data_IF_084044623188
#
_entry.id   IF_084044623188
#
_cell.length_a   1.000
_cell.length_b   1.000
_cell.length_c   1.000
_cell.angle_alpha   90.00
_cell.angle_beta   90.00
_cell.angle_gamma   90.00
#
_symmetry.space_group_name_H-M   'P 1'
#
loop_
_entity.id
_entity.type
_entity.pdbx_description
1 polymer ?
#
# COMPACT_ATOMS: atom_id res chain seq x y z
N UNK A 1 12.76 36.22 -7.17
CA UNK A 1 11.69 35.68 -6.78
C UNK A 1 11.06 34.16 -6.96
N UNK A 2 11.42 33.00 -6.58
CA UNK A 2 11.14 31.71 -6.86
C UNK A 2 9.66 31.71 -6.87
N UNK A 3 9.14 31.51 -8.36
CA UNK A 3 7.59 31.09 -8.66
C UNK A 3 7.26 29.34 -8.00
N UNK A 4 6.55 29.45 -7.30
CA UNK A 4 6.16 28.23 -6.48
C UNK A 4 5.12 27.75 -7.63
N UNK A 5 5.27 26.99 -8.52
CA UNK A 5 4.48 25.99 -9.13
C UNK A 5 3.67 25.48 -8.63
N UNK A 6 2.24 25.98 -8.67
CA UNK A 6 0.68 25.23 -7.58
C UNK A 6 0.69 24.57 -8.33
N UNK A 7 0.84 23.06 -8.85
CA UNK A 7 0.24 21.93 -10.11
C UNK A 7 -1.09 21.33 -8.94
N UNK A 8 -2.23 21.62 -9.15
CA UNK A 8 -3.68 21.58 -8.74
C UNK A 8 -3.82 19.52 -9.29
N UNK A 9 -3.52 19.22 -8.45
CA UNK A 9 -3.80 17.98 -7.78
C UNK A 9 -5.29 17.43 -7.94
N UNK A 10 -6.43 17.04 -8.38
CA UNK A 10 -7.64 16.55 -8.27
C UNK A 10 -6.96 15.63 -6.95
N UNK A 11 -6.65 16.47 -5.51
CA UNK A 11 -6.47 15.54 -4.59
C UNK A 11 -8.19 14.78 -3.92
N UNK A 12 -8.74 13.50 -4.22
CA UNK A 12 -9.68 13.12 -3.37
C UNK A 12 -9.07 12.61 -2.55
N UNK A 13 -9.30 13.97 -1.25
CA UNK A 13 -8.97 13.35 0.10
C UNK A 13 -10.10 12.41 1.10
N UNK A 14 -9.85 11.43 1.15
CA UNK A 14 -10.90 10.47 1.66
C UNK A 14 -10.59 10.53 3.12
N UNK A 15 -11.80 11.17 3.41
CA UNK A 15 -12.12 11.97 4.69
C UNK A 15 -12.90 10.38 5.21
N UNK A 16 -12.02 9.68 5.85
CA UNK A 16 -11.68 8.08 6.88
C UNK A 16 -12.73 8.56 8.02
N UNK A 17 -13.97 8.33 7.86
CA UNK A 17 -14.98 8.18 9.22
C UNK A 17 -15.26 6.92 9.53
N UNK A 18 -15.12 6.63 10.11
CA UNK A 18 -14.96 4.76 11.34
C UNK A 18 -16.45 3.86 10.23
N UNK A 19 -16.11 3.01 9.64
CA UNK A 19 -16.81 1.50 10.37
C UNK A 19 -15.60 0.79 10.55
N UNK A 20 -15.24 0.32 11.62
CA UNK A 20 -14.78 -1.18 12.09
C UNK A 20 -15.21 -2.20 11.82
N UNK A 21 -14.83 -2.77 11.02
CA UNK A 21 -14.77 -4.41 10.56
C UNK A 21 -13.36 -4.16 10.34
N UNK A 22 -12.36 -5.34 11.36
CA UNK A 22 -10.76 -5.77 10.96
C UNK A 22 -11.01 -6.98 9.88
N UNK A 23 -11.42 -5.84 8.84
CA UNK A 23 -11.27 -7.06 7.51
C UNK A 23 -9.57 -7.09 6.78
N UNK A 24 -8.78 -7.06 7.79
CA UNK A 24 -7.18 -6.90 7.52
C UNK A 24 -6.60 -8.15 7.45
N UNK A 25 -5.73 -8.88 6.75
CA UNK A 25 -5.14 -10.08 7.23
C UNK A 25 -3.92 -9.92 6.50
N UNK A 26 -2.48 -10.42 6.91
CA UNK A 26 -1.29 -10.01 6.79
C UNK A 26 -0.20 -11.13 6.92
N UNK A 27 0.68 -11.49 6.25
CA UNK A 27 1.82 -13.01 6.92
C UNK A 27 2.64 -11.96 7.99
N UNK A 28 2.61 -11.13 8.41
CA UNK A 28 2.99 -10.64 8.95
C UNK A 28 2.87 -10.27 10.24
N UNK A 29 3.45 -9.53 11.40
CA UNK A 29 2.54 -9.03 12.61
C UNK A 29 3.24 -7.11 12.54
N UNK A 30 2.53 -6.44 13.61
CA UNK A 30 2.79 -4.98 13.38
C UNK A 30 4.64 -4.95 14.26
N UNK A 31 4.47 -5.55 14.53
CA UNK A 31 6.45 -5.57 14.97
C UNK A 31 7.41 -5.64 13.77
N UNK A 32 6.97 -6.91 13.36
CA UNK A 32 7.52 -7.56 11.81
C UNK A 32 6.36 -7.31 10.41
N UNK A 33 6.18 -6.55 9.45
CA UNK A 33 5.39 -6.59 8.75
C UNK A 33 5.48 -7.22 7.41
N UNK A 34 6.85 -7.60 7.59
CA UNK A 34 8.19 -7.64 6.42
C UNK A 34 7.90 -9.13 6.43
N UNK A 35 7.34 -10.10 7.31
CA UNK A 35 7.41 -11.74 7.20
C UNK A 35 6.85 -12.26 6.20
N UNK A 36 7.46 -13.06 5.88
CA UNK A 36 7.12 -14.15 4.77
C UNK A 36 6.14 -15.34 5.66
N UNK A 37 4.85 -15.65 4.73
CA UNK A 37 4.15 -16.67 4.97
C UNK A 37 3.42 -17.06 3.92
N UNK A 38 2.97 -18.71 3.34
CA UNK A 38 2.22 -19.22 2.63
C UNK A 38 0.99 -18.63 3.04
N UNK A 39 0.43 -18.14 2.17
CA UNK A 39 -1.46 -17.85 1.75
C UNK A 39 -1.87 -19.23 2.36
N UNK A 40 -2.76 -19.23 3.62
CA UNK A 40 -3.48 -20.37 3.90
C UNK A 40 -4.68 -20.34 2.99
N UNK A 41 -5.56 -21.74 2.58
CA UNK A 41 -6.38 -22.10 1.68
C UNK A 41 -7.22 -21.47 2.60
N UNK A 42 -7.41 -21.12 3.51
CA UNK A 42 -8.52 -19.91 4.61
C UNK A 42 -8.82 -18.65 3.44
N UNK A 43 -8.11 -18.26 2.78
CA UNK A 43 -7.26 -17.07 2.27
C UNK A 43 -7.47 -16.96 0.51
N UNK A 44 -7.75 -18.40 0.31
CA UNK A 44 -7.50 -18.81 -1.13
C UNK A 44 -8.22 -17.33 -2.03
N UNK A 45 -9.09 -16.69 -1.84
CA UNK A 45 -9.68 -15.85 -2.59
C UNK A 45 -8.92 -14.51 -2.69
N UNK A 46 -7.59 -14.25 -1.93
CA UNK A 46 -6.52 -13.20 -1.97
C UNK A 46 -5.63 -13.96 -3.12
N UNK A 47 -5.52 -15.05 -3.52
CA UNK A 47 -4.13 -15.35 -3.71
C UNK A 47 -4.01 -15.00 -5.63
N UNK A 48 -5.26 -14.58 -6.70
CA UNK A 48 -4.97 -14.00 -7.57
C UNK A 48 -4.88 -12.14 -7.32
N UNK A 49 -5.27 -11.72 -6.52
CA UNK A 49 -4.56 -11.03 -6.07
C UNK A 49 -3.24 -10.74 -5.53
N UNK A 50 -2.64 -11.58 -4.74
CA UNK A 50 -1.45 -11.53 -4.66
C UNK A 50 -0.35 -11.65 -5.79
N UNK A 51 -1.03 -12.58 -6.97
CA UNK A 51 0.13 -12.96 -8.11
C UNK A 51 0.15 -11.62 -9.03
N UNK A 52 -1.44 -10.91 -8.66
CA UNK A 52 -1.04 -10.11 -10.07
C UNK A 52 -0.06 -9.22 -9.56
N UNK A 53 -0.42 -8.92 -8.07
CA UNK A 53 0.63 -7.75 -7.34
C UNK A 53 2.13 -8.08 -7.26
N UNK A 54 2.26 -9.28 -7.29
CA UNK A 54 3.76 -9.88 -7.47
C UNK A 54 4.02 -9.36 -8.99
N UNK A 55 3.43 -9.85 -10.13
CA UNK A 55 3.99 -9.50 -11.28
C UNK A 55 3.97 -8.05 -11.98
N UNK A 56 3.17 -7.09 -11.21
CA UNK A 56 3.59 -5.82 -11.02
C UNK A 56 4.57 -5.47 -10.38
N UNK A 57 5.03 -6.04 -9.10
CA UNK A 57 6.09 -5.23 -8.16
C UNK A 57 7.23 -5.88 -9.36
N UNK A 58 7.48 -7.08 -9.96
CA UNK A 58 8.40 -7.50 -10.66
C UNK A 58 8.66 -6.96 -12.28
N UNK A 59 7.48 -6.22 -12.29
CA UNK A 59 8.14 -4.98 -13.64
C UNK A 59 8.55 -3.92 -12.94
N UNK A 60 8.57 -3.41 -11.67
CA UNK A 60 8.97 -2.01 -11.69
C UNK A 60 10.47 -2.78 -11.14
N UNK A 61 10.28 -4.03 -10.60
CA UNK A 61 12.18 -3.47 -10.14
C UNK A 61 12.91 -4.11 -11.75
N UNK A 62 12.10 -4.33 -12.18
CA UNK A 62 13.23 -3.93 -13.78
C UNK A 62 12.86 -2.46 -14.20
N UNK A 63 12.07 -1.63 -13.60
CA UNK A 63 11.93 -0.24 -14.41
C UNK A 63 11.07 0.05 -15.51
N UNK A 64 9.68 -1.24 -15.78
CA UNK A 64 9.31 -1.17 -16.53
C UNK A 64 7.48 -1.04 -16.16
N UNK A 65 7.33 0.45 -15.50
CA UNK A 65 6.46 1.16 -14.72
C UNK A 65 5.02 1.28 -16.27
N UNK A 66 5.69 1.58 -17.57
CA UNK A 66 4.78 2.19 -18.54
C UNK A 66 4.12 0.18 -18.92
N UNK A 67 4.74 -0.64 -18.66
CA UNK A 67 4.36 -2.18 -18.93
C UNK A 67 3.19 -2.48 -17.78
N UNK A 68 3.74 -1.85 -16.45
CA UNK A 68 2.46 -1.92 -15.80
C UNK A 68 1.09 -1.36 -15.67
N UNK A 69 1.12 -0.20 -16.08
CA UNK A 69 0.12 0.40 -16.35
C UNK A 69 -0.86 0.29 -18.04
N UNK A 70 -0.41 -0.51 -18.89
CA UNK A 70 -0.33 -1.02 -20.16
C UNK A 70 -1.06 -2.10 -19.62
N UNK A 71 -0.34 -3.25 -19.11
CA UNK A 71 -0.81 -4.27 -18.55
C UNK A 71 -2.36 -4.49 -17.54
N UNK A 72 -2.12 -3.77 -16.41
CA UNK A 72 -2.93 -3.68 -15.94
C UNK A 72 -4.02 -2.92 -14.95
N UNK A 73 -3.75 -1.52 -15.42
CA UNK A 73 -4.88 -0.53 -15.48
C UNK A 73 -6.17 -0.92 -16.29
N UNK A 74 -7.08 -0.37 -15.65
CA UNK A 74 -8.41 -0.51 -16.11
C UNK A 74 -8.45 0.35 -17.73
N UNK A 75 -8.74 -0.24 -18.27
CA UNK A 75 -9.26 0.17 -20.01
C UNK A 75 -10.58 1.13 -20.26
N UNK A 76 -10.11 2.49 -20.73
CA UNK A 76 -11.12 3.67 -19.80
C UNK A 76 -10.16 4.74 -21.04
N UNK A 77 -11.21 5.58 -21.31
CA UNK A 77 -10.94 6.53 -22.00
C UNK A 77 -9.70 7.44 -21.71
N UNK A 78 -9.26 7.20 -20.35
CA UNK A 78 -8.28 8.15 -19.62
C UNK A 78 -6.88 7.14 -19.68
N UNK A 79 -6.61 5.62 -19.98
CA UNK A 79 -6.03 5.12 -20.29
C UNK A 79 -4.46 5.17 -20.53
N UNK A 80 -4.68 5.76 -21.43
CA UNK A 80 -3.05 6.57 -22.58
C UNK A 80 -2.63 7.73 -21.58
N UNK A 81 -3.56 8.30 -20.54
CA UNK A 81 -2.84 9.25 -19.90
C UNK A 81 -2.64 8.42 -18.86
N UNK A 82 -3.14 7.48 -18.43
CA UNK A 82 -2.96 6.61 -17.23
C UNK A 82 -1.35 6.14 -16.89
N UNK A 83 -1.04 5.38 -18.44
CA UNK A 83 0.03 4.94 -18.84
C UNK A 83 1.70 6.32 -18.55
N UNK A 84 0.57 7.55 -19.54
CA UNK A 84 1.97 8.16 -19.56
C UNK A 84 2.40 8.63 -18.30
N UNK A 85 1.70 8.75 -17.17
CA UNK A 85 1.74 9.48 -16.32
C UNK A 85 2.14 8.33 -15.35
N UNK A 86 2.18 7.20 -15.09
CA UNK A 86 2.43 5.96 -14.63
C UNK A 86 3.78 6.00 -14.54
N UNK A 87 4.26 5.91 -15.76
CA UNK A 87 5.94 5.84 -16.72
C UNK A 87 6.68 6.74 -16.32
N UNK A 88 6.15 8.26 -16.01
CA UNK A 88 7.15 9.15 -15.50
C UNK A 88 7.23 8.87 -14.06
N UNK A 89 6.84 7.76 -12.88
CA UNK A 89 6.75 7.48 -11.46
C UNK A 89 8.39 6.97 -11.50
N UNK A 90 8.67 6.08 -12.71
CA UNK A 90 10.51 5.84 -12.35
C UNK A 90 11.67 6.87 -11.76
N UNK A 91 11.41 8.23 -12.42
CA UNK A 91 12.06 9.12 -11.64
C UNK A 91 11.67 9.99 -10.56
N UNK A 92 10.47 9.82 -10.21
CA UNK A 92 9.92 10.37 -8.95
C UNK A 92 9.99 9.23 -7.61
N UNK A 93 10.16 8.09 -7.62
CA UNK A 93 10.13 6.89 -7.00
C UNK A 93 11.76 6.70 -6.99
N UNK A 94 12.72 6.67 -7.90
CA UNK A 94 13.58 6.60 -7.59
C UNK A 94 14.69 8.08 -6.86
N UNK A 95 14.01 8.96 -6.86
CA UNK A 95 14.26 10.29 -6.15
C UNK A 95 14.04 10.54 -4.47
N UNK A 96 13.14 9.66 -4.38
CA UNK A 96 12.57 9.84 -3.32
C UNK A 96 12.70 8.51 -2.40
N UNK A 97 12.91 7.39 -2.91
CA UNK A 97 12.82 5.79 -2.44
C UNK A 97 14.48 5.43 -2.68
N UNK A 98 15.08 6.01 -3.78
CA UNK A 98 16.33 5.10 -4.21
C UNK A 98 16.00 4.20 -5.27
N UNK A 99 17.13 3.50 -6.03
CA UNK A 99 16.43 2.57 -7.30
C UNK A 99 16.19 1.31 -6.21
N UNK A 100 15.52 0.05 -6.70
CA UNK A 100 14.69 -1.04 -6.23
C UNK A 100 15.77 -2.04 -5.94
N UNK A 101 16.14 -2.05 -4.80
CA UNK A 101 16.85 -3.83 -4.11
C UNK A 101 15.78 -4.75 -3.56
N UNK A 102 14.63 -4.91 -3.30
CA UNK A 102 14.42 -6.18 -3.31
C UNK A 102 12.87 -5.98 -2.72
N UNK A 103 12.01 -6.91 -3.00
CA UNK A 103 10.84 -7.07 -2.16
C UNK A 103 10.85 -9.02 -1.85
N UNK A 104 10.02 -9.47 -0.85
CA UNK A 104 9.24 -10.41 -0.57
C UNK A 104 8.31 -11.23 -1.45
N UNK A 105 8.50 -12.02 -1.71
CA UNK A 105 7.10 -12.53 -3.00
C UNK A 105 6.05 -13.07 -2.09
N UNK A 106 6.36 -14.11 -0.91
CA UNK A 106 5.51 -14.25 -0.05
C UNK A 106 5.31 -13.41 1.44
N UNK A 107 5.46 -12.29 1.40
CA UNK A 107 4.89 -10.80 2.06
C UNK A 107 3.89 -10.88 1.76
N UNK A 108 2.37 -10.57 2.13
CA UNK A 108 1.01 -10.21 1.46
C UNK A 108 0.49 -9.44 3.16
N UNK A 109 0.02 -8.41 2.92
CA UNK A 109 -0.79 -7.35 3.68
C UNK A 109 -2.51 -7.30 2.50
N UNK A 110 -3.60 -7.85 2.71
CA UNK A 110 -4.91 -7.66 2.47
C UNK A 110 -5.67 -6.81 3.53
N UNK A 111 -6.32 -5.70 2.95
CA UNK A 111 -7.46 -5.24 3.40
C UNK A 111 -8.65 -4.97 2.77
N UNK A 112 -9.93 -5.58 3.13
CA UNK A 112 -11.55 -5.63 2.16
C UNK A 112 -11.82 -4.28 2.53
N UNK A 113 -12.03 -3.13 1.64
CA UNK A 113 -12.63 -1.96 1.62
C UNK A 113 -14.46 -1.90 1.36
N UNK A 114 -15.06 -0.99 2.41
CA UNK A 114 -16.28 -0.26 1.04
C UNK A 114 -16.28 0.66 0.92
N UNK A 115 -16.46 1.29 -0.28
CA UNK A 115 -16.55 3.18 -0.27
C UNK A 115 -17.73 3.00 -1.31
N UNK A 116 -18.66 3.68 -0.90
CA UNK A 116 -19.65 4.48 -1.77
C UNK A 116 -20.05 3.40 -2.30
N UNK A 117 -21.09 2.06 -1.42
CA UNK A 117 -21.82 0.81 -2.13
C UNK A 117 -20.74 0.08 -2.92
N UNK A 118 -19.20 0.35 -3.17
CA UNK A 118 -18.43 -0.62 -3.77
C UNK A 118 -17.40 -1.38 -3.38
N UNK A 119 -16.85 -2.50 -3.44
CA UNK A 119 -16.08 -3.59 -1.83
C UNK A 119 -15.09 -3.57 -3.26
N UNK A 120 -14.02 -3.09 -2.51
CA UNK A 120 -12.39 -3.20 -2.93
C UNK A 120 -11.59 -3.98 -2.26
N UNK A 121 -10.25 -4.41 -2.85
CA UNK A 121 -9.25 -5.49 -2.00
C UNK A 121 -7.89 -4.31 -2.46
N UNK A 122 -7.17 -4.14 -1.27
CA UNK A 122 -6.47 -3.12 -1.47
C UNK A 122 -5.13 -4.50 -0.72
N UNK A 123 -4.28 -4.70 -1.64
CA UNK A 123 -3.08 -5.34 -1.53
C UNK A 123 -2.04 -4.58 -1.00
N UNK A 124 -0.93 -4.75 0.31
CA UNK A 124 0.12 -4.24 0.13
C UNK A 124 1.29 -4.59 0.64
N UNK A 125 2.31 -4.76 -0.69
CA UNK A 125 3.45 -5.09 -0.50
C UNK A 125 4.76 -4.15 -0.11
N UNK A 126 5.61 -5.24 0.56
CA UNK A 126 6.94 -4.39 1.38
C UNK A 126 7.90 -4.12 0.11
N UNK A 127 8.34 -2.77 -0.33
CA UNK A 127 9.61 -3.11 -1.16
C UNK A 127 10.66 -2.46 -0.33
N UNK A 128 11.48 -2.63 -0.51
CA UNK A 128 13.16 -1.98 -0.48
C UNK A 128 13.72 -1.51 -1.38
N UNK A 129 13.73 -0.15 -1.41
CA UNK A 129 14.87 0.42 -2.36
C UNK A 129 16.05 0.95 -1.77
N UNK A 130 16.88 1.64 -2.27
CA UNK A 130 18.58 1.85 -1.52
C UNK A 130 18.43 3.03 -0.34
N UNK A 131 17.60 3.74 -0.72
CA UNK A 131 17.05 4.74 0.26
C UNK A 131 16.32 4.53 1.27
N UNK A 132 15.34 4.00 1.09
CA UNK A 132 14.09 3.92 1.94
C UNK A 132 13.26 2.55 1.73
N UNK A 133 12.15 1.94 2.51
CA UNK A 133 11.51 0.96 2.50
C UNK A 133 9.86 1.93 1.71
N UNK A 134 9.26 1.09 1.07
CA UNK A 134 8.07 1.64 0.66
C UNK A 134 7.07 0.37 0.85
N UNK A 135 5.91 0.99 1.56
CA UNK A 135 4.09 0.28 1.30
C UNK A 135 3.91 0.80 0.10
N UNK A 136 3.85 -0.31 -0.84
CA UNK A 136 3.01 -0.78 -2.21
C UNK A 136 1.86 -0.52 -2.05
N UNK A 137 0.88 0.28 -2.23
CA UNK A 137 -0.54 -0.64 -2.16
C UNK A 137 -1.11 -0.51 -3.23
N UNK A 138 -1.68 -1.70 -3.90
CA UNK A 138 -2.44 -1.85 -5.19
C UNK A 138 -4.03 -2.03 -4.42
N UNK A 139 -4.72 -1.08 -5.24
CA UNK A 139 -6.16 -1.62 -4.81
C UNK A 139 -6.68 -2.28 -6.60
N UNK A 140 -8.16 -3.09 -6.20
CA UNK A 140 -8.74 -3.70 -6.99
C UNK A 140 -10.13 -3.92 -6.84
N UNK A 141 -10.71 -3.79 -7.69
CA UNK A 141 -12.24 -4.04 -6.94
C UNK A 141 -12.52 -5.36 -6.55
N UNK A 142 -12.99 -5.78 -5.72
CA UNK A 142 -13.30 -6.86 -5.34
C UNK A 142 -13.96 -7.75 -6.61
N UNK A 143 -13.84 -9.41 -6.43
CA UNK A 143 -14.22 -10.00 -7.60
C UNK A 143 -13.25 -9.36 -9.00
N UNK A 144 -12.20 -8.68 -9.11
CA UNK A 144 -11.60 -8.64 -10.28
C UNK A 144 -10.16 -8.07 -9.51
N UNK A 145 -9.09 -9.58 -9.74
CA UNK A 145 -8.03 -9.24 -9.50
C UNK A 145 -7.24 -9.04 -10.94
N UNK A 146 -7.98 -9.04 -11.99
CA UNK A 146 -6.82 -8.68 -12.97
C UNK A 146 -6.48 -7.28 -13.40
N UNK A 147 -7.06 -6.20 -12.88
CA UNK A 147 -7.16 -5.03 -12.76
C UNK A 147 -6.69 -4.10 -11.73
N UNK A 148 -5.80 -3.18 -11.76
CA UNK A 148 -5.53 -2.37 -10.52
C UNK A 148 -6.26 -0.91 -10.91
N UNK A 149 -7.43 -0.65 -10.03
CA UNK A 149 -7.62 0.54 -9.99
C UNK A 149 -6.89 2.08 -9.20
N UNK A 150 -5.97 1.50 -8.88
CA UNK A 150 -4.70 2.66 -8.21
C UNK A 150 -3.34 1.80 -7.33
N UNK A 151 -2.11 2.20 -7.84
CA UNK A 151 -0.67 1.98 -7.26
C UNK A 151 -0.12 3.08 -7.07
N UNK A 152 -0.01 3.19 -5.41
CA UNK A 152 0.62 3.97 -4.58
C UNK A 152 1.99 3.48 -3.87
N UNK A 153 3.06 4.52 -3.75
CA UNK A 153 3.92 4.50 -3.01
C UNK A 153 3.80 5.17 -1.76
N UNK A 154 3.99 4.29 -0.48
CA UNK A 154 3.73 4.95 0.78
C UNK A 154 5.12 5.24 1.94
N UNK A 155 4.82 6.07 2.42
CA UNK A 155 6.08 6.08 3.34
C UNK A 155 5.41 4.56 4.45
N UNK A 156 6.57 3.87 5.39
CA UNK A 156 5.91 2.81 5.90
C UNK A 156 5.28 4.29 7.11
N UNK A 157 4.28 3.52 8.06
CA UNK A 157 3.86 4.25 9.49
C UNK A 157 5.33 4.18 10.11
N UNK A 158 4.94 5.48 10.98
CA UNK A 158 5.90 5.37 11.99
C UNK A 158 5.68 4.25 12.80
N UNK A 159 7.14 3.72 13.51
CA UNK A 159 7.01 3.04 14.42
C UNK A 159 5.88 3.15 15.82
N UNK A 160 4.58 2.89 16.02
CA UNK A 160 4.08 2.75 17.32
C UNK A 160 5.28 2.63 18.55
N UNK A 161 5.16 4.00 18.96
CA UNK A 161 5.57 3.92 20.59
C UNK A 161 4.94 3.70 21.30
N UNK A 162 5.15 2.16 21.98
CA UNK A 162 4.41 1.61 23.30
C UNK A 162 5.46 2.23 24.54
N UNK A 163 4.92 3.24 24.79
CA UNK A 163 5.06 3.82 26.35
C UNK A 163 4.34 2.96 27.00
N UNK A 164 5.44 1.74 28.44
CA UNK A 164 4.68 0.76 29.27
C UNK A 164 4.69 2.01 29.85
N UNK A 165 3.25 2.43 30.49
CA UNK A 165 2.87 2.89 31.48
C UNK A 165 3.02 2.02 32.98
N UNK A 166 4.21 2.01 33.52
CA UNK A 166 4.38 1.59 34.71
C UNK A 166 3.16 1.72 35.95
N UNK A 167 2.36 0.71 35.83
CA UNK A 167 1.32 0.87 36.75
C UNK A 167 1.98 1.08 37.92
N UNK A 168 1.86 1.88 39.38
CA UNK A 168 2.08 2.16 40.55
C UNK A 168 1.97 3.94 40.46
N UNK A 169 0.87 4.03 41.12
CA UNK A 169 0.38 5.28 41.97
C UNK A 169 -0.75 4.83 43.15
N UNK A 170 0.05 4.27 44.75
CA UNK A 170 -0.65 4.72 45.61
C UNK A 170 -0.94 6.18 46.13
N UNK A 171 -2.17 6.54 46.16
CA UNK A 171 -2.34 7.99 46.54
C UNK A 171 -2.43 7.67 48.44
N UNK A 172 -1.83 8.20 49.03
CA UNK A 172 -1.90 8.30 50.54
C UNK A 172 -3.52 9.49 50.69
N UNK A 173 -3.99 8.70 51.37
CA UNK A 173 -5.19 9.54 51.78
C UNK A 173 -5.11 11.30 52.01
N UNK A 174 -5.57 12.25 51.74
CA UNK A 174 -5.37 13.12 52.88
C UNK A 174 -6.69 13.09 53.64
N UNK A 175 -6.10 12.96 54.94
CA UNK A 175 -7.07 13.46 55.90
C UNK A 175 -7.37 14.81 56.44
N UNK A 176 -8.39 14.72 56.08
CA UNK A 176 -9.31 16.23 56.90
C UNK A 176 -9.86 15.92 58.17
#
# INVERSE_FOLDING_TARGET
>A
MKQKLIIFFALVVFSQCNTKLNNSVASGTLENPDMESKLSDDLSEFKPYLETSNSAIELISKNNYRTVAEKYFLEDENKSKNVDNFAKLDDVVNEQFGKFKSYKKNQWNFSKQNYEGNDYIQSIKIVHFRKATSFVTLTFKDGDPSKILGLYFNNPPPPKKYVKIDESYTYEGIKK
#
